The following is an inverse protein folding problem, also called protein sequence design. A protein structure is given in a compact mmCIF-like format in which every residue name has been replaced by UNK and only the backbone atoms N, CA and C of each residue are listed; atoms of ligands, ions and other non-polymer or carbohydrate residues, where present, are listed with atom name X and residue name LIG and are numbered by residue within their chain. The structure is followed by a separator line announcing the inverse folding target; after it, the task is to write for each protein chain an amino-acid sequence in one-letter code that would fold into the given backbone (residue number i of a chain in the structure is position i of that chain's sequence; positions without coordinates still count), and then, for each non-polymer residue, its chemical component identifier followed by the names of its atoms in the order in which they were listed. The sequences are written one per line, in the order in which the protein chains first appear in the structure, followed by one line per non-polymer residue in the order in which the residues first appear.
data_IF_892003752135
#
_entry.id   IF_892003752135
#
_cell.length_a   1.000
_cell.length_b   1.000
_cell.length_c   1.000
_cell.angle_alpha   90.00
_cell.angle_beta   90.00
_cell.angle_gamma   90.00
#
_symmetry.space_group_name_H-M   'P 1'
#
loop_
_entity.id
_entity.type
_entity.pdbx_description
1 polymer ?
#
# COMPACT_ATOMS: atom_id res chain seq x y z
N UNK A 1 11.25 8.38 1.02
CA UNK A 1 10.55 8.50 -0.25
C UNK A 1 11.52 9.37 -1.34
N UNK A 2 12.12 10.04 -1.46
CA UNK A 2 13.21 11.01 -2.19
C UNK A 2 14.58 9.88 -2.53
N UNK A 3 15.26 9.84 -0.94
CA UNK A 3 16.00 9.05 -0.88
C UNK A 3 15.99 7.41 -1.44
N UNK A 4 14.33 6.77 -1.22
CA UNK A 4 14.30 5.58 -1.78
C UNK A 4 14.44 5.49 -3.05
N UNK A 5 13.22 6.11 -4.00
CA UNK A 5 12.66 6.06 -5.22
C UNK A 5 13.02 6.87 -6.28
N UNK A 6 13.97 8.27 -5.59
CA UNK A 6 14.18 9.62 -7.05
C UNK A 6 12.91 10.09 -6.59
N UNK A 7 13.22 11.27 -7.62
CA UNK A 7 11.96 12.37 -7.81
C UNK A 7 10.73 11.61 -8.76
N UNK A 8 11.30 10.73 -9.70
CA UNK A 8 10.40 10.31 -10.67
C UNK A 8 9.22 9.58 -9.79
N UNK A 9 9.71 8.35 -9.32
CA UNK A 9 9.03 7.25 -8.76
C UNK A 9 8.21 8.09 -7.39
N UNK A 10 8.49 8.58 -6.73
CA UNK A 10 8.49 9.93 -5.71
C UNK A 10 6.76 10.55 -6.21
N UNK A 11 7.07 11.09 -7.56
CA UNK A 11 5.72 11.59 -8.49
C UNK A 11 5.12 10.86 -8.74
N UNK A 12 5.03 9.54 -8.93
CA UNK A 12 3.98 8.82 -10.14
C UNK A 12 2.69 8.23 -8.79
N UNK A 13 2.07 9.29 -9.34
CA UNK A 13 0.56 9.11 -8.65
C UNK A 13 0.16 8.00 -8.63
N UNK A 14 0.18 7.20 -10.06
CA UNK A 14 -0.30 5.83 -10.01
C UNK A 14 0.05 4.81 -9.25
N UNK A 15 1.35 4.59 -8.96
CA UNK A 15 2.24 3.50 -8.67
C UNK A 15 2.02 3.98 -6.93
N UNK A 16 2.04 5.30 -6.75
CA UNK A 16 1.43 6.00 -4.98
C UNK A 16 0.07 5.06 -4.40
N UNK A 17 -0.92 5.37 -5.71
CA UNK A 17 -2.02 4.37 -5.30
C UNK A 17 -2.23 3.39 -5.65
N UNK A 18 -1.44 2.39 -5.80
CA UNK A 18 -1.28 1.34 -6.09
C UNK A 18 -1.14 0.49 -4.92
N UNK A 19 0.06 1.25 -4.80
CA UNK A 19 0.92 0.74 -3.41
C UNK A 19 0.35 0.86 -2.04
N UNK A 20 -0.33 1.98 -1.71
CA UNK A 20 -1.40 2.10 -1.10
C UNK A 20 -2.08 1.40 -0.73
N UNK A 21 -2.78 0.85 -1.84
CA UNK A 21 -3.98 -0.15 -1.86
C UNK A 21 -3.35 -1.53 -1.66
N UNK A 22 -2.16 -2.06 -2.30
CA UNK A 22 -1.77 -2.94 -1.52
C UNK A 22 -1.94 -3.47 -0.11
N UNK A 23 -0.99 -1.96 0.44
CA UNK A 23 -0.73 -1.94 2.02
C UNK A 23 -1.94 -2.43 2.73
N UNK A 24 -3.00 -1.34 2.26
CA UNK A 24 -4.32 -1.29 2.76
C UNK A 24 -5.13 -2.83 2.92
N UNK A 25 -4.87 -3.54 1.76
CA UNK A 25 -5.02 -4.95 1.49
C UNK A 25 -4.23 -5.77 2.54
N UNK A 26 -3.14 -5.91 2.55
CA UNK A 26 -1.86 -6.43 3.01
C UNK A 26 -2.82 -5.93 4.81
N UNK A 27 -2.78 -5.33 5.35
CA UNK A 27 -3.19 -4.77 6.50
C UNK A 27 -4.61 -5.66 7.03
N UNK A 28 -5.84 -5.31 6.08
CA UNK A 28 -7.52 -5.84 6.47
C UNK A 28 -7.36 -7.26 6.25
N UNK A 29 -6.17 -8.17 5.87
CA UNK A 29 -5.82 -9.60 5.19
C UNK A 29 -5.49 -10.20 6.38
N UNK A 30 -4.44 -9.42 7.39
CA UNK A 30 -3.84 -9.66 8.92
C UNK A 30 -4.74 -8.99 9.74
N UNK A 31 -5.94 -8.75 9.91
CA UNK A 31 -6.79 -8.25 10.46
C UNK A 31 -7.87 -9.83 10.27
N UNK A 32 -7.87 -10.45 9.23
CA UNK A 32 -8.85 -11.61 8.88
C UNK A 32 -9.67 -11.48 8.05
N UNK A 33 -9.87 -10.15 7.53
CA UNK A 33 -10.75 -10.00 6.34
C UNK A 33 -10.71 -10.83 4.91
N UNK A 34 -11.51 -11.74 4.49
CA UNK A 34 -11.39 -12.32 3.15
C UNK A 34 -11.38 -11.78 2.26
N UNK A 35 -10.95 -12.46 0.94
CA UNK A 35 -10.90 -11.49 -0.35
C UNK A 35 -12.23 -11.13 -0.73
N UNK A 36 -13.12 -12.27 -0.02
CA UNK A 36 -14.60 -12.03 -0.73
C UNK A 36 -15.48 -10.78 -0.22
N UNK A 37 -15.19 -10.45 1.05
CA UNK A 37 -15.34 -9.06 1.83
C UNK A 37 -14.84 -8.48 1.44
N UNK A 38 -13.56 -8.13 1.29
CA UNK A 38 -12.40 -7.24 0.04
C UNK A 38 -13.35 -6.43 -0.70
N UNK A 39 -13.81 -7.64 -1.50
CA UNK A 39 -14.25 -7.44 -2.92
C UNK A 39 -15.76 -6.86 -2.98
N UNK A 40 -16.46 -7.12 -2.17
CA UNK A 40 -17.87 -6.55 -1.85
C UNK A 40 -17.83 -5.21 -1.59
N UNK A 41 -16.52 -5.02 -1.05
CA UNK A 41 -16.28 -3.33 -0.55
C UNK A 41 -15.93 -2.63 -1.74
N UNK A 42 -14.99 -3.10 -2.30
CA UNK A 42 -15.09 -3.12 -3.96
C UNK A 42 -16.13 -2.09 -4.38
N UNK A 43 -16.81 -3.78 -4.56
CA UNK A 43 -18.13 -2.89 -5.47
C UNK A 43 -18.82 -2.30 -5.09
N UNK A 44 -18.91 -2.11 -3.93
CA UNK A 44 -20.07 -0.92 -2.93
C UNK A 44 -19.66 0.38 -3.01
N UNK A 45 -17.82 0.48 -2.71
CA UNK A 45 -17.16 1.98 -3.16
C UNK A 45 -17.46 2.62 -4.53
N UNK A 46 -16.79 1.46 -5.52
CA UNK A 46 -16.51 1.89 -7.03
C UNK A 46 -17.64 2.20 -7.48
N UNK A 47 -19.68 1.06 -6.86
CA UNK A 47 -20.78 1.83 -7.28
C UNK A 47 -20.71 2.93 -6.81
N UNK A 48 -20.46 4.15 -6.76
CA UNK A 48 -21.28 5.46 -5.90
C UNK A 48 -20.23 6.50 -6.88
N UNK A 49 -20.61 7.93 -6.71
CA UNK A 49 -20.43 8.85 -7.38
C UNK A 49 -18.48 9.30 -6.71
N UNK A 50 -18.08 9.35 -7.51
CA UNK A 50 -16.19 9.86 -6.73
C UNK A 50 -16.28 10.36 -6.22
N UNK A 51 -15.74 10.55 -4.92
CA UNK A 51 -15.50 11.85 -3.88
C UNK A 51 -14.06 12.48 -4.26
N UNK A 52 -14.46 13.52 -3.25
CA UNK A 52 -13.35 14.41 -3.27
C UNK A 52 -12.12 14.12 -2.28
N UNK A 53 -11.17 14.47 -2.99
CA UNK A 53 -9.89 13.38 -2.95
C UNK A 53 -8.91 13.78 -1.46
N UNK A 54 -9.09 15.50 -0.88
CA UNK A 54 -8.64 15.62 0.19
C UNK A 54 -9.78 14.75 1.08
N UNK A 55 -10.95 14.89 1.55
CA UNK A 55 -11.72 14.50 1.98
C UNK A 55 -11.61 13.09 2.14
N UNK A 56 -11.42 12.54 1.03
CA UNK A 56 -10.81 10.81 1.57
C UNK A 56 -9.61 10.50 1.71
N UNK A 57 -8.75 11.60 1.59
CA UNK A 57 -7.54 11.46 2.52
C UNK A 57 -7.65 11.38 4.13
N UNK A 58 -8.62 12.43 4.46
CA UNK A 58 -9.21 12.34 5.93
C UNK A 58 -9.87 11.39 6.37
N UNK A 59 -11.06 10.99 5.83
CA UNK A 59 -11.66 9.55 5.37
C UNK A 59 -10.81 8.51 5.72
N UNK A 60 -9.41 7.99 5.11
CA UNK A 60 -8.63 7.08 5.58
C UNK A 60 -7.66 7.00 6.57
N UNK A 61 -7.46 8.44 7.21
CA UNK A 61 -6.47 8.48 8.22
C UNK A 61 -7.42 8.39 9.31
N UNK A 62 -8.70 8.87 9.24
CA UNK A 62 -8.98 8.18 10.44
C UNK A 62 -9.57 7.03 10.79
N UNK A 63 -9.76 6.19 9.93
CA UNK A 63 -10.08 4.64 9.83
C UNK A 63 -8.95 3.90 10.45
N UNK A 64 -8.33 4.36 9.57
CA UNK A 64 -6.52 3.62 10.20
C UNK A 64 -6.95 3.72 11.75
N UNK A 65 -6.55 4.71 12.19
CA UNK A 65 -6.23 5.28 13.62
C UNK A 65 -7.22 4.49 14.13
N UNK A 66 -8.68 4.47 13.51
CA UNK A 66 -9.69 3.51 14.66
C UNK A 66 -9.62 2.15 14.80
N UNK A 67 -8.57 1.69 13.61
CA UNK A 67 -8.18 -0.02 13.09
C UNK A 67 -7.20 -0.11 14.20
N UNK A 68 -5.85 0.68 14.38
CA UNK A 68 -5.27 0.74 14.82
C UNK A 68 -5.78 0.30 16.70
N UNK A 69 -6.55 1.27 17.07
CA UNK A 69 -6.97 0.85 18.27
C UNK A 69 -7.97 0.22 18.91
N UNK A 70 -8.59 -0.50 17.79
CA UNK A 70 -9.51 -1.46 18.31
C UNK A 70 -8.27 -2.54 18.04
N UNK A 71 -7.43 -3.11 17.05
CA UNK A 71 -6.41 -4.42 17.24
C UNK A 71 -5.46 -3.93 18.14
N UNK A 72 -5.13 -3.01 19.57
CA UNK A 72 -4.36 -2.48 20.53
C UNK A 72 -3.01 -2.08 19.35
N UNK A 73 -2.63 -1.66 18.84
CA UNK A 73 -1.67 -1.67 18.17
C UNK A 73 -1.50 0.09 18.42
N UNK A 74 -0.06 0.63 18.77
CA UNK A 74 0.52 1.86 18.41
C UNK A 74 0.82 2.51 16.65
N UNK A 75 -0.29 3.17 16.24
CA UNK A 75 -0.21 3.58 14.85
C UNK A 75 1.03 4.69 14.12
N UNK A 76 1.70 4.98 15.27
CA UNK A 76 3.14 6.06 15.16
C UNK A 76 4.23 5.21 15.73
N UNK A 77 4.28 4.20 16.69
CA UNK A 77 5.60 3.26 16.91
C UNK A 77 5.32 2.42 15.81
N UNK A 78 4.12 1.43 15.12
CA UNK A 78 4.22 1.15 13.63
C UNK A 78 4.69 1.48 12.97
N UNK A 79 4.84 2.65 12.21
CA UNK A 79 5.02 3.28 11.04
C UNK A 79 6.64 3.57 11.47
N UNK A 80 7.09 4.13 12.92
CA UNK A 80 8.60 4.19 12.62
C UNK A 80 9.29 3.05 12.78
N UNK A 81 8.96 1.84 13.34
CA UNK A 81 9.47 0.74 13.20
C UNK A 81 9.33 -0.06 11.79
N UNK A 82 8.62 0.32 10.94
CA UNK A 82 8.48 -0.15 9.55
C UNK A 82 9.35 1.01 8.68
N UNK A 83 9.93 2.61 8.89
CA UNK A 83 10.61 3.07 8.44
C UNK A 83 11.59 3.25 8.47
N UNK A 84 12.02 2.51 9.94
CA UNK A 84 13.68 1.97 10.42
C UNK A 84 13.91 0.87 9.37
N UNK A 85 13.19 0.02 9.39
CA UNK A 85 13.52 -1.32 8.61
C UNK A 85 13.25 -1.25 7.07
N UNK A 86 13.05 -0.21 6.50
CA UNK A 86 12.63 0.24 4.87
C UNK A 86 14.25 1.18 4.71
N UNK A 87 14.97 1.78 5.98
CA UNK A 87 15.78 2.58 5.74
C UNK A 87 17.39 1.43 5.21
N UNK A 88 17.17 0.27 6.09
CA UNK A 88 18.41 -0.36 6.26
C UNK A 88 18.15 -1.35 4.89
N UNK A 89 17.11 -1.10 3.53
CA UNK A 89 16.86 -1.66 2.67
C UNK A 89 16.90 -1.00 1.27
N UNK A 90 17.25 0.18 1.74
CA UNK A 90 17.37 1.57 0.47
C UNK A 90 17.92 1.03 -1.33
N UNK A 91 18.98 0.06 -1.04
CA UNK A 91 19.66 -0.15 -2.12
C UNK A 91 18.81 -1.38 -2.70
N UNK A 92 18.19 -2.08 -2.01
CA UNK A 92 17.71 -3.59 -2.33
C UNK A 92 16.51 -2.98 -3.11
N UNK A 93 15.52 -1.49 -2.36
CA UNK A 93 14.57 -1.35 -2.91
C UNK A 93 14.62 -0.91 -4.52
N UNK A 94 15.71 0.19 -4.66
CA UNK A 94 16.11 0.55 -5.65
C UNK A 94 16.56 0.03 -7.08
N UNK A 95 17.16 -1.07 -6.68
CA UNK A 95 17.52 -2.24 -7.56
C UNK A 95 15.69 -2.83 -7.85
N UNK A 96 15.15 -2.99 -7.19
CA UNK A 96 13.59 -3.86 -7.44
C UNK A 96 13.07 -3.03 -8.52
N UNK A 97 12.78 -1.69 -8.02
CA UNK A 97 11.78 -0.36 -8.64
C UNK A 97 13.09 -0.63 -10.10
N UNK A 98 14.53 -0.26 -10.21
CA UNK A 98 14.54 -0.54 -11.67
C UNK A 98 14.54 -1.69 -12.44
N UNK A 99 14.13 -2.66 -11.92
CA UNK A 99 13.39 -4.07 -13.27
C UNK A 99 12.41 -4.31 -13.22
N UNK A 100 11.26 -3.36 -12.54
CA UNK A 100 9.94 -3.04 -13.08
C UNK A 100 9.16 -3.05 -14.07
N UNK A 101 8.59 -4.08 -14.98
CA UNK A 101 8.03 -3.04 -16.14
C UNK A 101 7.44 -2.60 -15.96
N UNK A 102 7.33 -1.45 -17.15
CA UNK A 102 6.13 -0.32 -17.21
C UNK A 102 5.07 -0.77 -17.24
N UNK A 103 3.70 -0.55 -16.38
CA UNK A 103 2.61 -0.45 -16.79
C UNK A 103 1.92 -1.75 -16.20
N UNK A 104 2.01 -2.35 -14.95
CA UNK A 104 1.71 -3.50 -14.67
C UNK A 104 1.43 -3.20 -12.82
N UNK A 105 0.23 -3.06 -12.63
CA UNK A 105 -0.26 -3.05 -11.11
C UNK A 105 0.75 -4.06 -10.23
N UNK A 106 0.75 -5.62 -11.03
CA UNK A 106 1.15 -6.49 -10.23
C UNK A 106 2.55 -6.88 -10.73
N UNK A 107 3.69 -7.54 -9.52
CA UNK A 107 5.50 -7.45 -9.83
C UNK A 107 4.79 -8.61 -11.50
N UNK A 108 5.48 -8.63 -12.34
CA UNK A 108 5.55 -9.60 -13.11
C UNK A 108 6.37 -10.68 -12.11
N UNK A 109 5.51 -11.95 -12.20
CA UNK A 109 6.07 -13.50 -11.83
C UNK A 109 6.81 -13.63 -13.15
N UNK A 110 8.62 -13.65 -12.85
CA UNK A 110 9.69 -14.13 -13.62
C UNK A 110 8.55 -16.15 -13.46
N UNK A 111 8.41 -16.27 -14.70
CA UNK A 111 7.65 -17.96 -14.43
C UNK A 111 9.13 -18.53 -14.87
N UNK A 112 9.14 -19.79 -13.80
CA UNK A 112 10.43 -20.63 -13.54
C UNK A 112 11.20 -19.98 -12.57
N UNK A 113 11.08 -21.00 -11.42
CA UNK A 113 11.86 -22.52 -10.87
C UNK A 113 10.90 -23.33 -9.99
N UNK A 114 11.02 -24.07 -10.56
CA UNK A 114 10.66 -25.64 -10.22
C UNK A 114 11.66 -26.10 -9.11
N UNK A 115 11.04 -26.13 -7.54
CA UNK A 115 11.50 -27.10 -6.87
C UNK A 115 10.91 -27.09 -5.48
#
# INVERSE_FOLDING_TARGET
MLACFGAEVAADKLERNHRFLEEALELVQACGCSQGEAHQLVDYVFGRPVGELAQEVGGVMVTLAALCQAQGIDMAEAGETELARVWTKVEAIRAKQASKPKGSPLPTTSAGEDR
#
